data_IF_235342458400
#
_entry.id   IF_235342458400
#
_cell.length_a   1.000
_cell.length_b   1.000
_cell.length_c   1.000
_cell.angle_alpha   90.00
_cell.angle_beta   90.00
_cell.angle_gamma   90.00
#
_symmetry.space_group_name_H-M   'P 1'
#
loop_
_entity.id
_entity.type
_entity.pdbx_description
1 polymer ?
#
# COMPACT_ATOMS: atom_id res chain seq x y z
N UNK A 1 9.30 -9.14 -22.26
CA UNK A 1 10.20 -8.82 -20.80
C UNK A 1 9.20 -8.58 -20.09
N UNK A 2 8.71 -9.94 -19.39
CA UNK A 2 7.18 -9.67 -18.08
C UNK A 2 8.38 -8.93 -16.67
N UNK A 3 7.50 -7.93 -16.25
CA UNK A 3 7.70 -6.81 -15.19
C UNK A 3 7.57 -7.87 -14.09
N UNK A 4 7.72 -9.02 -13.70
CA UNK A 4 7.08 -9.69 -12.59
C UNK A 4 6.88 -8.76 -11.46
N UNK A 5 6.03 -9.14 -10.76
CA UNK A 5 5.58 -8.89 -9.09
C UNK A 5 6.15 -7.85 -8.25
N UNK A 6 6.25 -6.29 -8.78
CA UNK A 6 7.22 -5.67 -7.70
C UNK A 6 6.18 -4.36 -8.00
N UNK A 7 4.94 -4.03 -6.75
CA UNK A 7 4.21 -2.92 -6.53
C UNK A 7 3.81 -2.46 -7.51
N UNK A 8 2.05 -2.19 -7.56
CA UNK A 8 1.60 -1.34 -8.94
C UNK A 8 1.71 -0.11 -8.77
N UNK A 9 2.66 0.65 -9.54
CA UNK A 9 2.78 2.22 -9.61
C UNK A 9 1.56 2.55 -10.10
N UNK A 10 1.58 4.44 -10.16
CA UNK A 10 0.25 5.09 -10.35
C UNK A 10 1.14 4.93 -12.32
N UNK A 11 1.73 5.01 -12.33
CA UNK A 11 2.72 5.51 -13.57
C UNK A 11 1.49 4.35 -14.73
N UNK A 12 2.10 3.09 -14.18
CA UNK A 12 1.84 1.75 -15.15
C UNK A 12 0.14 1.88 -15.13
N UNK A 13 -0.66 1.85 -14.08
CA UNK A 13 -2.17 1.74 -14.32
C UNK A 13 -2.48 2.77 -15.15
N UNK A 14 -1.61 4.49 -15.29
CA UNK A 14 -1.82 5.75 -16.09
C UNK A 14 -1.29 5.21 -17.58
N UNK A 15 -0.76 4.39 -17.80
CA UNK A 15 0.12 3.99 -19.01
C UNK A 15 -0.79 2.66 -19.51
N UNK A 16 -1.19 1.75 -18.71
CA UNK A 16 -1.92 0.53 -18.79
C UNK A 16 -3.48 0.94 -19.33
N UNK A 17 -4.04 1.91 -18.84
CA UNK A 17 -5.70 2.18 -18.48
C UNK A 17 -6.02 3.60 -19.49
N UNK A 18 -4.77 3.99 -19.80
CA UNK A 18 -4.93 5.56 -20.78
C UNK A 18 -5.43 6.97 -19.69
N UNK A 19 -5.08 6.36 -18.14
CA UNK A 19 -5.73 7.14 -17.44
C UNK A 19 -4.33 8.69 -17.40
N UNK A 20 -5.47 9.75 -16.86
CA UNK A 20 -4.38 10.58 -16.48
C UNK A 20 -3.56 10.59 -15.12
N UNK A 21 -2.63 10.68 -15.32
CA UNK A 21 -1.66 10.77 -13.74
C UNK A 21 -1.86 10.58 -12.31
N UNK A 22 -2.62 11.94 -12.45
CA UNK A 22 -3.21 12.53 -11.36
C UNK A 22 -4.79 11.69 -10.95
N UNK A 23 -5.10 11.32 -11.53
CA UNK A 23 -6.63 9.88 -11.67
C UNK A 23 -5.66 8.95 -11.06
N UNK A 24 -4.81 7.86 -11.64
CA UNK A 24 -4.46 6.80 -11.36
C UNK A 24 -3.76 7.32 -9.94
N UNK A 25 -2.93 8.18 -9.55
CA UNK A 25 -2.20 8.31 -8.12
C UNK A 25 -3.14 8.13 -6.98
N UNK A 26 -4.51 8.87 -7.36
CA UNK A 26 -5.71 9.24 -6.63
C UNK A 26 -6.35 7.56 -6.46
N UNK A 27 -6.26 6.74 -7.53
CA UNK A 27 -6.94 5.80 -7.20
C UNK A 27 -5.98 4.96 -6.66
N UNK A 28 -4.48 4.83 -6.80
CA UNK A 28 -3.53 4.04 -6.06
C UNK A 28 -4.06 4.42 -4.30
N UNK A 29 -3.81 5.80 -4.33
CA UNK A 29 -3.77 6.17 -2.70
C UNK A 29 -4.81 5.66 -2.04
N UNK A 30 -6.04 5.89 -2.57
CA UNK A 30 -7.39 5.68 -2.08
C UNK A 30 -7.46 4.68 -1.74
N UNK A 31 -7.45 3.23 -2.68
CA UNK A 31 -7.49 1.70 -2.29
C UNK A 31 -6.57 1.50 -1.58
N UNK A 32 -5.49 1.81 -1.41
CA UNK A 32 -4.25 1.38 -0.64
C UNK A 32 -4.43 1.73 0.84
N UNK A 33 -5.06 2.93 1.23
CA UNK A 33 -6.12 3.55 1.94
C UNK A 33 -6.68 3.08 3.06
N UNK A 34 -7.63 2.29 1.67
CA UNK A 34 -8.89 1.24 2.14
C UNK A 34 -8.64 0.34 2.58
N UNK A 35 -7.30 -0.65 1.61
CA UNK A 35 -7.27 -1.89 2.20
C UNK A 35 -6.69 -1.62 3.62
N UNK A 36 -5.62 -0.87 3.71
CA UNK A 36 -4.35 -0.66 4.96
C UNK A 36 -5.38 -0.61 6.21
N UNK A 37 -6.89 0.14 6.03
CA UNK A 37 -7.52 0.44 7.04
C UNK A 37 -8.73 -1.03 7.09
N UNK A 38 -9.09 -2.02 6.41
CA UNK A 38 -9.75 -2.76 6.25
C UNK A 38 -8.64 -4.26 6.38
N UNK A 39 -7.69 -4.34 5.73
CA UNK A 39 -7.27 -5.39 6.08
C UNK A 39 -6.62 -6.05 7.56
N UNK A 40 -7.15 -6.80 8.31
CA UNK A 40 -6.97 -7.23 9.52
C UNK A 40 -5.29 -7.77 9.68
N UNK A 41 -4.43 -8.28 8.00
CA UNK A 41 -3.51 -9.00 8.19
C UNK A 41 -2.17 -7.43 8.14
N UNK A 42 -2.88 -6.40 7.69
CA UNK A 42 -2.19 -5.08 7.74
C UNK A 42 -2.30 -4.23 8.98
N UNK A 43 -3.78 -4.55 10.08
CA UNK A 43 -3.27 -4.44 11.82
C UNK A 43 -2.12 -4.92 12.06
N UNK A 44 -2.69 -6.43 11.88
CA UNK A 44 -1.54 -7.76 12.72
C UNK A 44 -0.10 -7.25 12.38
N UNK A 45 0.51 -6.82 10.92
CA UNK A 45 1.67 -6.42 10.73
C UNK A 45 2.26 -5.23 11.74
N UNK A 46 1.04 -4.34 12.01
CA UNK A 46 1.61 -3.30 12.80
C UNK A 46 1.11 -3.16 14.31
N UNK A 47 0.75 -4.06 14.60
CA UNK A 47 0.42 -4.01 16.29
C UNK A 47 1.67 -4.99 16.57
N UNK A 48 2.15 -6.38 15.60
CA UNK A 48 3.21 -7.11 16.31
C UNK A 48 4.36 -6.08 16.16
N UNK A 49 4.84 -5.32 15.41
CA UNK A 49 5.96 -4.49 15.29
C UNK A 49 5.77 -3.14 16.08
N UNK A 50 4.79 -2.72 16.73
CA UNK A 50 4.55 -1.79 17.41
C UNK A 50 4.65 -2.45 18.95
N UNK A 51 4.25 -3.80 19.04
CA UNK A 51 4.52 -4.25 20.36
C UNK A 51 6.07 -4.90 20.56
N UNK A 52 6.47 -5.27 19.24
CA UNK A 52 7.94 -5.08 19.32
C UNK A 52 8.95 -4.23 19.51
N UNK A 53 8.71 -3.23 19.03
CA UNK A 53 9.34 -2.38 18.87
C UNK A 53 8.72 -1.04 20.71
N UNK A 54 8.03 -1.28 21.09
CA UNK A 54 7.83 -1.10 22.60
C UNK A 54 8.48 -2.09 23.56
N UNK A 55 8.14 -3.07 23.49
CA UNK A 55 9.04 -4.10 23.68
C UNK A 55 10.79 -3.61 24.30
N UNK A 56 11.54 -3.43 23.02
CA UNK A 56 12.52 -2.94 22.99
C UNK A 56 13.30 -1.68 23.40
N UNK A 57 12.01 -0.76 23.46
CA UNK A 57 11.94 0.52 24.18
C UNK A 57 12.00 0.03 25.94
N UNK A 58 10.96 -0.72 26.08
CA UNK A 58 11.60 -1.01 28.05
C UNK A 58 12.43 -1.74 28.35
N UNK A 59 12.56 -2.89 27.63
CA UNK A 59 13.71 -3.69 27.57
C UNK A 59 14.90 -2.87 28.39
N UNK A 60 15.91 -3.18 29.79
CA UNK A 60 16.65 -2.79 30.02
C UNK A 60 17.86 -3.23 29.98
N UNK A 61 19.17 -1.98 28.76
CA UNK A 61 20.55 -2.46 28.07
C UNK A 61 19.90 -2.72 26.39
N UNK A 62 18.68 -2.69 25.99
CA UNK A 62 18.59 -2.81 25.08
C UNK A 62 18.73 -1.50 24.25
N UNK A 63 19.50 -1.00 22.88
CA UNK A 63 19.79 0.79 22.48
C UNK A 63 18.40 0.99 21.96
N UNK A 64 17.84 2.36 22.59
CA UNK A 64 16.87 2.55 22.12
C UNK A 64 16.49 3.17 20.85
N UNK A 65 17.83 3.07 19.85
CA UNK A 65 17.87 3.28 18.67
C UNK A 65 17.44 2.45 17.60
N UNK A 66 17.60 1.00 18.30
CA UNK A 66 17.02 0.00 17.30
C UNK A 66 15.92 -0.21 17.67
N UNK A 67 14.88 0.24 18.43
CA UNK A 67 13.89 0.58 18.84
C UNK A 67 12.72 1.35 17.73
N UNK A 68 13.56 2.35 17.84
CA UNK A 68 13.41 3.22 16.49
C UNK A 68 13.61 3.19 14.98
N UNK A 69 14.14 2.30 15.02
CA UNK A 69 14.14 1.30 13.43
C UNK A 69 13.68 0.36 12.86
N UNK A 70 13.36 -0.39 14.23
CA UNK A 70 11.96 -1.60 14.03
C UNK A 70 11.25 -0.95 13.85
N UNK A 71 10.56 0.35 14.31
CA UNK A 71 9.47 1.48 14.00
C UNK A 71 9.09 1.52 12.65
N UNK A 72 10.35 2.23 12.37
CA UNK A 72 10.68 2.76 10.82
C UNK A 72 10.51 1.71 10.06
N UNK A 73 10.68 0.59 9.93
CA UNK A 73 11.17 -0.85 9.65
C UNK A 73 9.79 -1.52 9.58
N UNK A 74 9.06 -1.18 10.50
CA UNK A 74 7.56 -1.85 10.78
C UNK A 74 6.47 -0.63 9.82
N UNK A 75 6.86 0.28 10.10
CA UNK A 75 5.83 1.59 8.86
C UNK A 75 5.88 1.49 7.55
N UNK A 76 7.34 0.87 6.97
CA UNK A 76 7.90 1.00 5.82
C UNK A 76 6.96 -0.65 5.32
N UNK A 77 7.20 -1.95 5.74
CA UNK A 77 6.44 -2.88 6.04
C UNK A 77 4.95 -2.96 6.08
N UNK A 78 4.46 -1.72 6.71
CA UNK A 78 2.89 -1.78 7.18
C UNK A 78 2.37 -1.52 5.65
N UNK A 79 3.12 -0.12 5.03
CA UNK A 79 2.88 0.75 3.90
C UNK A 79 2.84 -0.21 2.50
N UNK A 80 4.11 -1.09 2.83
CA UNK A 80 4.57 -2.40 1.51
C UNK A 80 3.23 -3.36 1.89
N UNK A 81 2.77 -3.99 2.74
CA UNK A 81 1.73 -4.74 2.45
C UNK A 81 0.26 -4.45 2.22
N UNK A 82 -0.05 -2.93 3.10
CA UNK A 82 -0.84 -2.31 2.46
C UNK A 82 -1.19 -2.37 0.63
N UNK A 83 0.01 -1.62 0.18
CA UNK A 83 0.14 -1.72 -1.31
C UNK A 83 0.58 -2.85 -2.36
N UNK A 84 0.59 -4.34 -1.83
CA UNK A 84 0.39 -5.30 -2.19
C UNK A 84 -0.82 -5.58 -2.29
N UNK A 85 -1.31 -6.01 -1.40
CA UNK A 85 -2.90 -6.55 -0.86
C UNK A 85 -3.77 -5.30 -1.99
N UNK A 86 -3.40 -3.60 -2.24
CA UNK A 86 -4.24 -3.49 -2.80
C UNK A 86 -3.85 -2.95 -4.34
N UNK A 87 -2.96 -3.93 -4.57
CA UNK A 87 -2.61 -4.19 -6.27
C UNK A 87 -3.83 -4.43 -7.17
N UNK A 88 -4.28 -6.17 -6.68
CA UNK A 88 -5.27 -6.50 -7.29
C UNK A 88 -7.11 -5.37 -7.48
N UNK A 89 -7.12 -4.78 -6.36
CA UNK A 89 -8.04 -3.79 -6.61
C UNK A 89 -8.08 -2.44 -7.12
N UNK A 90 -6.67 -2.09 -6.86
CA UNK A 90 -6.27 -0.54 -7.87
C UNK A 90 -7.04 -0.97 -9.21
N UNK A 91 -6.54 -2.68 -9.94
CA UNK A 91 -6.56 -2.53 -11.24
C UNK A 91 -7.94 -2.73 -11.77
N UNK A 92 -8.93 -3.53 -10.54
CA UNK A 92 -10.49 -3.54 -11.25
C UNK A 92 -10.83 -2.15 -11.00
N UNK A 93 -11.09 -0.84 -10.04
CA UNK A 93 -10.88 0.49 -9.98
C UNK A 93 -10.49 0.84 -11.34
N UNK A 94 -9.38 0.96 -11.64
CA UNK A 94 -8.85 1.39 -12.83
C UNK A 94 -9.22 0.90 -13.89
N UNK A 95 -9.78 -0.23 -13.83
CA UNK A 95 -10.49 -0.78 -15.07
C UNK A 95 -11.86 -0.12 -15.65
N UNK A 96 -12.80 0.21 -14.01
CA UNK A 96 -14.59 0.41 -14.01
C UNK A 96 -14.33 1.76 -14.76
N UNK A 97 -12.90 2.61 -14.19
CA UNK A 97 -12.75 3.98 -14.08
C UNK A 97 -12.54 4.19 -15.57
N UNK A 98 -11.93 3.07 -16.41
CA UNK A 98 -11.41 3.67 -17.43
C UNK A 98 -12.79 3.13 -18.79
N UNK A 99 -13.40 1.64 -18.21
CA UNK A 99 -14.56 1.59 -19.35
C UNK A 99 -16.15 2.87 -18.97
N UNK A 100 -15.66 3.74 -17.55
CA UNK A 100 -16.95 4.55 -17.89
C UNK A 100 -16.48 5.59 -18.71
N UNK A 101 -15.08 6.10 -18.57
CA UNK A 101 -14.83 7.43 -18.86
C UNK A 101 -14.39 6.77 -20.78
N UNK A 102 -14.36 5.82 -21.51
CA UNK A 102 -14.38 5.29 -22.71
C UNK A 102 -15.97 5.53 -23.46
N UNK A 103 -16.79 4.78 -22.47
CA UNK A 103 -18.23 4.72 -22.63
C UNK A 103 -18.74 6.40 -22.09
N UNK A 104 -18.57 7.33 -22.94
CA UNK A 104 -19.00 8.43 -23.13
C UNK A 104 -20.71 7.98 -23.57
N UNK A 105 -21.76 7.69 -22.85
CA UNK A 105 -23.17 7.47 -23.42
C UNK A 105 -23.28 5.72 -23.69
N UNK A 106 -23.65 4.92 -23.49
CA UNK A 106 -25.63 4.93 -24.49
C UNK A 106 -25.57 5.83 -25.20
#
# INVERSE_FOLDING_TARGET
>A
MSRENGLINAEDVAREYRLSETLARDIVSGETQRVLRRSPLAWIVFVAGLGLSGFLYFMPGAARDSALWVLIGCLAGWMMVGRYLAGPAIRRTAKDKAERLGHPGA
#
